data_IF_603491374922
#
_entry.id   IF_603491374922
#
_cell.length_a   1.000
_cell.length_b   1.000
_cell.length_c   1.000
_cell.angle_alpha   90.00
_cell.angle_beta   90.00
_cell.angle_gamma   90.00
#
_symmetry.space_group_name_H-M   'P 1'
#
loop_
_entity.id
_entity.type
_entity.pdbx_description
1 polymer ?
#
# COMPACT_ATOMS: atom_id res chain seq x y z
N UNK A 1 7.25 23.84 10.15
CA UNK A 1 7.11 25.02 8.68
C UNK A 1 5.49 24.68 8.59
N UNK A 2 4.63 25.98 8.70
CA UNK A 2 3.50 26.02 8.82
C UNK A 2 3.12 26.55 7.30
N UNK A 3 1.81 26.88 6.89
CA UNK A 3 1.10 27.40 5.86
C UNK A 3 2.04 28.65 5.75
N UNK A 4 1.84 29.93 6.84
CA UNK A 4 2.46 31.16 6.41
C UNK A 4 4.41 31.14 6.04
N UNK A 5 4.88 30.43 6.33
CA UNK A 5 6.12 30.04 5.43
C UNK A 5 6.97 29.52 4.37
N UNK A 6 5.35 28.56 3.36
CA UNK A 6 5.39 28.44 2.26
C UNK A 6 5.04 29.64 1.26
N UNK A 7 4.32 30.40 1.57
CA UNK A 7 3.88 31.77 1.17
C UNK A 7 5.19 32.58 0.29
N UNK A 8 5.16 32.64 -0.66
CA UNK A 8 6.03 33.42 -1.70
C UNK A 8 7.51 32.79 -2.13
N UNK A 9 7.09 31.46 -1.74
CA UNK A 9 8.52 30.25 -1.89
C UNK A 9 8.31 30.18 -3.60
N UNK A 10 8.81 29.53 -4.07
CA UNK A 10 9.37 28.73 -5.35
C UNK A 10 9.78 27.59 -5.16
N UNK A 11 8.59 26.53 -5.38
CA UNK A 11 8.65 25.56 -4.86
C UNK A 11 8.40 24.23 -6.34
N UNK A 12 9.47 23.24 -6.38
CA UNK A 12 9.04 22.25 -7.81
C UNK A 12 8.67 21.07 -7.32
N UNK A 13 7.80 20.81 -7.72
CA UNK A 13 7.00 19.38 -7.04
C UNK A 13 7.33 17.96 -8.55
N UNK A 14 7.88 17.68 -8.28
CA UNK A 14 8.77 16.40 -9.44
C UNK A 14 7.53 14.96 -8.92
N UNK A 15 7.27 14.70 -9.88
CA UNK A 15 6.49 13.70 -10.20
C UNK A 15 5.01 14.29 -10.12
N UNK A 16 3.93 14.44 -10.87
CA UNK A 16 2.59 14.53 -11.10
C UNK A 16 1.51 14.20 -10.95
N UNK A 17 1.80 12.84 -10.77
CA UNK A 17 0.57 11.73 -10.56
C UNK A 17 -0.27 12.19 -9.04
N UNK A 18 -0.75 11.43 -8.93
CA UNK A 18 -2.14 11.69 -7.70
C UNK A 18 -1.37 12.63 -6.77
N UNK A 19 -0.05 11.94 -6.20
CA UNK A 19 0.20 12.44 -4.64
C UNK A 19 0.70 13.91 -4.96
N UNK A 20 1.35 14.07 -5.97
CA UNK A 20 2.28 15.17 -6.74
C UNK A 20 1.38 16.32 -7.01
N UNK A 21 0.02 15.88 -7.71
CA UNK A 21 -1.11 16.92 -7.77
C UNK A 21 -1.99 17.72 -6.60
N UNK A 22 -2.13 16.95 -5.83
CA UNK A 22 -2.68 17.13 -4.56
C UNK A 22 -1.64 18.16 -3.74
N UNK A 23 -0.66 17.73 -3.59
CA UNK A 23 1.02 18.81 -3.13
C UNK A 23 1.07 20.07 -3.68
N UNK A 24 0.82 19.67 -5.10
CA UNK A 24 1.21 21.14 -5.95
C UNK A 24 -0.57 22.06 -5.40
N UNK A 25 -1.66 21.09 -5.60
CA UNK A 25 -2.82 21.96 -5.24
C UNK A 25 -2.95 22.51 -3.58
N UNK A 26 -2.32 21.88 -2.51
CA UNK A 26 -2.12 22.50 -1.63
C UNK A 26 -0.81 23.84 -1.47
N UNK A 27 -0.05 23.78 -2.26
CA UNK A 27 1.12 24.60 -2.04
C UNK A 27 0.94 26.17 -2.69
N UNK A 28 -0.20 25.69 -4.29
CA UNK A 28 -0.54 27.06 -4.72
C UNK A 28 -1.70 27.70 -3.46
N UNK A 29 -2.47 26.85 -2.42
CA UNK A 29 -3.53 27.22 -1.27
C UNK A 29 -3.21 27.94 -0.72
N UNK A 30 -1.63 28.05 -0.31
CA UNK A 30 -0.58 28.23 0.69
C UNK A 30 0.11 29.56 0.39
N UNK A 31 0.02 29.92 -0.93
CA UNK A 31 0.32 30.80 -1.59
C UNK A 31 2.00 30.75 -1.96
N UNK A 32 2.24 29.58 -2.36
CA UNK A 32 3.45 28.82 -2.68
C UNK A 32 3.69 29.86 -4.67
N UNK A 33 4.70 30.01 -5.55
CA UNK A 33 4.77 29.64 -7.00
C UNK A 33 5.10 28.07 -7.07
N UNK A 34 4.56 27.42 -7.25
CA UNK A 34 4.96 26.28 -7.78
C UNK A 34 5.03 25.62 -9.34
N UNK A 35 6.14 25.08 -9.51
CA UNK A 35 6.60 24.72 -10.81
C UNK A 35 6.77 22.88 -10.69
N UNK A 36 5.97 22.49 -11.59
CA UNK A 36 5.31 21.11 -11.98
C UNK A 36 6.71 20.44 -12.92
N UNK A 37 7.26 19.32 -12.47
CA UNK A 37 7.65 18.59 -13.79
C UNK A 37 7.01 17.02 -13.54
N UNK A 38 7.01 16.04 -14.47
CA UNK A 38 6.82 15.02 -14.85
C UNK A 38 7.45 14.28 -16.46
N UNK A 39 7.77 13.34 -15.85
CA UNK A 39 8.68 12.53 -16.99
C UNK A 39 7.46 11.85 -18.22
N UNK A 40 5.81 11.73 -18.22
CA UNK A 40 5.35 11.82 -18.78
C UNK A 40 4.94 12.64 -20.05
N UNK A 41 5.47 13.09 -20.83
CA UNK A 41 4.81 14.28 -21.87
C UNK A 41 3.05 14.46 -22.14
N UNK A 42 2.77 13.30 -21.72
CA UNK A 42 1.14 12.93 -21.98
C UNK A 42 0.08 12.71 -21.13
N UNK A 43 0.95 13.52 -19.55
CA UNK A 43 -0.01 13.56 -19.01
C UNK A 43 -0.96 14.45 -18.58
N UNK A 44 -2.32 14.31 -18.17
CA UNK A 44 -3.14 15.48 -18.31
C UNK A 44 -3.23 16.06 -17.07
N UNK A 45 -2.66 17.17 -17.21
CA UNK A 45 -2.12 18.19 -15.73
C UNK A 45 -3.07 19.29 -15.82
N UNK A 46 -4.83 19.64 -16.80
CA UNK A 46 -5.26 20.87 -17.07
C UNK A 46 -5.50 21.89 -15.78
N UNK A 47 -6.12 21.04 -14.91
CA UNK A 47 -6.60 21.16 -13.32
C UNK A 47 -5.53 22.29 -13.08
N UNK A 48 -3.68 21.69 -13.11
CA UNK A 48 -2.80 22.36 -12.28
C UNK A 48 -2.70 23.52 -13.01
N UNK A 49 -3.15 23.88 -14.24
CA UNK A 49 -2.41 24.91 -15.21
C UNK A 49 -3.69 26.20 -14.96
N UNK A 50 -5.12 25.68 -14.63
CA UNK A 50 -5.75 26.35 -14.19
C UNK A 50 -5.21 27.37 -12.98
N UNK A 51 -4.84 26.22 -11.75
CA UNK A 51 -4.01 26.87 -10.66
C UNK A 51 -2.95 28.00 -11.16
N UNK A 52 -2.52 28.09 -11.92
CA UNK A 52 -1.19 28.83 -12.36
C UNK A 52 -0.20 28.25 -11.86
N UNK A 53 -0.14 26.73 -11.93
CA UNK A 53 1.39 26.29 -12.00
C UNK A 53 2.11 26.06 -13.18
N UNK A 54 3.40 26.75 -13.17
CA UNK A 54 4.16 26.46 -14.57
C UNK A 54 4.53 25.03 -14.14
N UNK A 55 4.36 24.63 -16.01
CA UNK A 55 4.62 22.99 -16.03
C UNK A 55 5.06 22.90 -17.02
N UNK A 56 6.37 21.74 -16.54
CA UNK A 56 7.27 21.37 -17.36
C UNK A 56 7.65 19.39 -17.65
N UNK A 57 6.48 19.04 -18.83
CA UNK A 57 6.38 17.48 -19.04
C UNK A 57 7.34 16.99 -20.23
N UNK A 58 7.84 15.62 -19.61
CA UNK A 58 9.12 15.08 -20.72
C UNK A 58 10.08 15.04 -20.26
N UNK A 59 10.56 15.29 -20.88
CA UNK A 59 12.21 16.29 -20.47
C UNK A 59 12.78 16.58 -19.31
N UNK A 60 13.49 15.70 -18.79
CA UNK A 60 14.00 16.42 -17.18
C UNK A 60 15.30 17.41 -17.70
N UNK A 61 15.28 18.80 -17.00
CA UNK A 61 16.33 19.62 -16.91
C UNK A 61 16.74 20.13 -15.89
N UNK A 62 18.16 20.30 -15.42
CA UNK A 62 18.45 20.59 -13.77
C UNK A 62 17.91 22.84 -13.94
N UNK A 63 18.17 23.10 -14.68
CA UNK A 63 17.66 24.37 -14.87
C UNK A 63 16.23 24.61 -14.52
N UNK A 64 15.47 23.97 -13.91
CA UNK A 64 13.98 23.99 -13.33
C UNK A 64 14.94 23.95 -11.94
N UNK A 65 15.47 24.24 -11.15
CA UNK A 65 15.89 24.23 -10.15
C UNK A 65 16.65 25.64 -9.70
N UNK A 66 16.84 26.63 -11.01
CA UNK A 66 16.91 27.86 -10.31
C UNK A 66 15.73 28.62 -9.74
N UNK A 67 16.40 29.11 -8.25
CA UNK A 67 15.52 30.06 -7.37
C UNK A 67 14.67 28.73 -7.14
N UNK A 68 14.40 28.16 -7.12
CA UNK A 68 14.20 26.81 -6.28
C UNK A 68 14.74 26.89 -5.06
N UNK A 69 12.99 27.47 -4.10
CA UNK A 69 13.50 27.32 -2.65
C UNK A 69 13.25 25.70 -2.05
N UNK A 70 12.46 25.25 -2.19
CA UNK A 70 11.91 23.62 -1.67
C UNK A 70 12.11 22.43 -3.18
N UNK A 71 12.31 21.33 -2.91
CA UNK A 71 11.62 20.33 -3.93
C UNK A 71 10.65 19.51 -2.93
N UNK A 72 9.15 18.62 -3.48
CA UNK A 72 8.71 18.13 -3.21
C UNK A 72 8.50 17.02 -4.12
N UNK A 73 8.61 15.87 -3.69
CA UNK A 73 8.48 14.98 -4.50
C UNK A 73 7.57 13.29 -4.05
N UNK A 74 7.29 13.40 -5.49
CA UNK A 74 6.22 12.13 -5.32
C UNK A 74 6.96 10.85 -4.91
N UNK A 75 6.32 9.78 -4.02
CA UNK A 75 7.04 8.37 -3.74
C UNK A 75 7.26 7.60 -4.85
N UNK A 76 6.75 7.85 -6.35
CA UNK A 76 7.45 7.21 -7.26
C UNK A 76 8.43 7.45 -8.37
N UNK A 77 8.49 8.59 -7.64
CA UNK A 77 10.47 9.32 -8.14
C UNK A 77 11.40 9.20 -7.44
N UNK A 78 12.36 8.38 -8.31
CA UNK A 78 13.61 7.79 -7.58
C UNK A 78 14.20 9.30 -7.14
N UNK A 79 15.27 8.63 -6.45
CA UNK A 79 15.80 9.24 -5.09
C UNK A 79 17.35 9.74 -5.91
N UNK A 80 17.63 9.34 -7.05
CA UNK A 80 18.69 9.34 -8.08
C UNK A 80 18.40 10.50 -9.34
N UNK A 81 17.26 10.72 -9.54
CA UNK A 81 16.78 11.88 -10.52
C UNK A 81 17.63 13.18 -10.94
N UNK A 82 17.79 13.48 -11.85
CA UNK A 82 18.61 14.30 -12.28
C UNK A 82 18.49 15.91 -11.20
N UNK A 83 16.74 15.97 -10.90
CA UNK A 83 16.27 16.98 -10.23
C UNK A 83 16.46 16.72 -8.81
N UNK A 84 16.29 15.91 -8.39
CA UNK A 84 16.47 14.98 -6.70
C UNK A 84 17.95 15.29 -6.80
N UNK A 85 18.56 14.80 -7.46
CA UNK A 85 20.19 14.85 -6.78
C UNK A 85 20.91 16.01 -7.09
N UNK A 86 20.54 17.16 -8.44
CA UNK A 86 20.89 18.34 -8.09
C UNK A 86 20.51 19.33 -6.78
N UNK A 87 19.03 18.84 -6.66
CA UNK A 87 18.32 19.86 -5.45
C UNK A 87 19.40 19.79 -3.99
N UNK A 88 19.44 18.09 -3.47
CA UNK A 88 20.36 17.91 -2.83
C UNK A 88 21.87 18.58 -2.78
N UNK A 89 22.53 18.26 -4.00
CA UNK A 89 24.05 18.90 -4.32
C UNK A 89 23.92 20.47 -4.20
N UNK A 90 22.96 21.33 -4.50
CA UNK A 90 22.59 22.64 -4.09
C UNK A 90 22.31 23.22 -2.62
N UNK A 91 22.25 22.19 -1.94
CA UNK A 91 20.97 22.45 -0.47
C UNK A 91 19.85 22.60 -0.56
N UNK A 92 19.05 22.56 -1.62
CA UNK A 92 17.83 23.05 -1.52
C UNK A 92 16.86 21.27 -0.97
N UNK A 93 16.42 22.01 0.35
CA UNK A 93 15.41 21.19 0.75
C UNK A 93 14.44 20.28 0.10
N UNK A 94 14.49 18.59 -0.14
CA UNK A 94 13.68 17.80 -0.88
C UNK A 94 12.95 17.47 -0.08
N UNK A 95 11.68 16.68 0.13
CA UNK A 95 10.38 16.56 1.16
C UNK A 95 9.42 15.61 -0.13
N UNK A 96 8.99 14.65 0.96
CA UNK A 96 8.03 14.01 0.14
C UNK A 96 6.57 14.31 0.61
N UNK A 97 5.97 14.07 -0.13
CA UNK A 97 4.37 14.40 -0.39
C UNK A 97 3.83 14.21 1.69
N UNK A 98 4.60 13.08 1.96
CA UNK A 98 3.97 12.99 3.33
C UNK A 98 4.32 13.85 4.43
N UNK A 99 5.71 14.49 4.24
CA UNK A 99 6.50 15.32 5.25
C UNK A 99 5.52 16.29 4.74
N UNK A 100 5.37 17.53 3.31
CA UNK A 100 4.61 18.15 3.41
C UNK A 100 3.29 17.80 4.46
N UNK A 101 2.30 17.09 4.03
CA UNK A 101 1.12 16.77 5.07
C UNK A 101 1.58 17.11 6.35
N UNK A 102 2.55 16.16 6.88
CA UNK A 102 2.65 16.67 7.80
C UNK A 102 2.86 17.60 8.62
N UNK A 103 3.87 18.88 8.03
CA UNK A 103 3.83 20.18 8.56
C UNK A 103 2.57 20.60 8.36
N UNK A 104 1.73 20.69 7.46
CA UNK A 104 0.56 21.19 7.58
C UNK A 104 -0.91 21.02 8.08
N UNK A 105 -0.58 19.73 8.61
CA UNK A 105 -2.02 19.05 9.72
C UNK A 105 -1.85 19.17 11.04
N UNK A 106 -2.22 19.19 11.70
CA UNK A 106 -2.30 18.99 13.09
C UNK A 106 -2.91 18.43 13.92
N UNK A 107 -3.35 17.25 12.99
CA UNK A 107 -3.99 16.04 14.01
C UNK A 107 -3.03 15.20 14.22
N UNK A 108 -3.62 14.38 14.99
CA UNK A 108 -2.80 13.15 15.76
C UNK A 108 -2.37 12.09 14.47
N UNK A 109 -1.53 11.84 14.28
CA UNK A 109 -1.35 10.68 12.80
C UNK A 109 -1.19 9.73 13.81
N UNK A 110 -1.47 8.48 13.18
CA UNK A 110 -1.51 6.99 13.40
C UNK A 110 -0.39 6.38 12.20
N UNK A 111 0.75 6.44 12.17
CA UNK A 111 1.87 5.81 10.56
C UNK A 111 1.50 4.24 11.18
N UNK A 112 1.55 3.73 9.47
CA UNK A 112 1.47 2.61 9.59
C UNK A 112 2.75 2.22 8.65
N UNK A 113 3.60 1.38 8.81
CA UNK A 113 4.55 0.85 8.03
C UNK A 113 4.69 -0.63 8.02
N UNK A 114 5.72 -1.16 6.78
CA UNK A 114 6.13 -2.28 6.98
C UNK A 114 6.56 -3.01 5.61
N UNK A 115 7.10 -4.15 5.08
CA UNK A 115 6.94 -4.60 3.77
C UNK A 115 5.87 -5.05 3.16
N UNK A 116 4.72 -5.81 4.82
CA UNK A 116 3.44 -6.65 4.41
C UNK A 116 2.28 -6.04 5.40
N UNK A 117 1.39 -6.03 4.91
CA UNK A 117 0.12 -5.99 6.45
C UNK A 117 -0.09 -4.53 5.80
N UNK A 118 0.30 -3.39 5.44
CA UNK A 118 0.01 -2.02 5.57
C UNK A 118 -1.23 -1.74 5.40
N UNK A 119 -1.61 -2.17 4.64
CA UNK A 119 -3.13 -1.64 4.00
C UNK A 119 -4.35 -1.95 4.75
N UNK A 120 -3.90 -3.45 4.89
CA UNK A 120 -4.78 -4.16 5.84
C UNK A 120 -5.47 -3.58 7.62
N UNK A 121 -4.00 -3.30 7.57
CA UNK A 121 -4.04 -2.93 9.22
C UNK A 121 -4.26 -1.34 8.69
N UNK A 122 -3.97 -0.70 7.78
CA UNK A 122 -4.72 1.06 8.11
C UNK A 122 -6.15 1.22 7.91
N UNK A 123 -6.58 0.21 7.34
CA UNK A 123 -7.95 -0.01 7.06
C UNK A 123 -8.99 -0.52 8.52
N UNK A 124 -8.20 -1.57 8.66
CA UNK A 124 -8.63 -1.96 10.24
C UNK A 124 -8.66 -1.19 11.36
N UNK A 125 -7.59 -0.50 11.18
CA UNK A 125 -7.68 0.95 12.15
C UNK A 125 -8.83 1.96 11.66
N UNK A 126 -9.18 2.31 11.10
CA UNK A 126 -9.89 3.38 10.03
C UNK A 126 -11.39 2.44 10.60
N UNK A 127 -11.58 1.42 10.58
CA UNK A 127 -12.89 0.33 10.96
C UNK A 127 -13.04 0.72 12.71
N UNK A 128 -11.77 0.22 13.12
CA UNK A 128 -11.46 0.43 14.72
C UNK A 128 -11.71 2.18 15.23
N UNK A 129 -11.57 3.33 15.10
CA UNK A 129 -11.96 4.52 14.83
C UNK A 129 -13.12 4.84 14.40
N UNK A 130 -13.85 4.23 13.66
CA UNK A 130 -14.87 4.63 13.31
C UNK A 130 -16.21 3.53 14.40
N UNK A 131 -15.94 2.28 14.70
CA UNK A 131 -16.90 1.57 15.28
C UNK A 131 -16.62 2.16 17.15
N UNK A 132 -15.44 3.02 17.26
CA UNK A 132 -15.57 4.01 18.80
C UNK A 132 -15.82 5.02 18.59
N UNK A 133 -16.67 5.76 17.22
CA UNK A 133 -17.57 6.60 16.81
C UNK A 133 -16.18 7.96 17.10
N UNK A 134 -15.51 7.82 17.07
CA UNK A 134 -14.17 8.51 16.70
C UNK A 134 -13.85 9.09 15.25
N UNK A 135 -13.77 10.47 14.93
CA UNK A 135 -13.30 10.74 13.92
C UNK A 135 -12.23 10.38 12.94
N UNK A 136 -12.22 9.87 11.86
CA UNK A 136 -10.82 10.08 11.49
C UNK A 136 -10.71 9.59 10.06
N UNK A 137 -10.02 10.07 9.35
CA UNK A 137 -9.02 9.46 7.88
C UNK A 137 -8.49 8.78 7.72
N UNK A 138 -8.45 7.56 6.39
CA UNK A 138 -7.25 6.79 5.81
C UNK A 138 -6.69 7.48 5.01
N UNK A 139 -5.59 7.66 4.89
CA UNK A 139 -4.61 8.63 3.92
C UNK A 139 -3.16 8.01 3.87
N UNK A 140 -2.39 8.42 2.80
CA UNK A 140 -0.91 8.24 2.45
C UNK A 140 -0.68 7.08 1.38
N UNK A 141 0.05 6.39 1.42
CA UNK A 141 0.13 5.38 0.20
C UNK A 141 -0.74 4.61 -0.68
N UNK A 142 -1.62 4.40 -0.29
CA UNK A 142 -2.59 4.01 -0.76
C UNK A 142 -4.04 4.98 -0.45
N UNK A 143 -4.90 5.16 -1.14
CA UNK A 143 -6.26 5.59 -1.17
C UNK A 143 -5.78 7.06 -1.70
N UNK A 144 -5.95 8.37 -0.33
CA UNK A 144 -5.83 9.54 -0.66
C UNK A 144 -4.37 9.89 -0.26
N UNK A 145 -4.07 10.79 -0.83
CA UNK A 145 -2.88 11.88 -0.52
C UNK A 145 -2.94 12.49 1.50
N UNK A 146 -2.06 12.21 1.94
CA UNK A 146 -2.03 13.01 2.99
C UNK A 146 -2.20 14.54 2.71
N UNK A 147 -1.46 15.36 1.82
CA UNK A 147 -1.79 16.82 1.38
C UNK A 147 -3.22 16.79 1.41
N UNK A 148 -3.94 15.61 0.36
CA UNK A 148 -5.45 16.11 0.36
C UNK A 148 -6.22 16.09 1.59
N UNK A 149 -5.90 16.17 2.46
CA UNK A 149 -6.34 16.25 3.79
C UNK A 149 -6.55 17.66 4.15
N UNK A 150 -5.58 18.35 3.99
CA UNK A 150 -5.35 19.67 4.25
C UNK A 150 -6.25 21.02 3.95
N UNK A 151 -6.99 21.27 4.98
CA UNK A 151 -7.81 22.38 5.15
C UNK A 151 -9.28 21.56 4.82
N UNK A 152 -9.76 19.99 4.78
CA UNK A 152 -10.63 19.73 4.34
C UNK A 152 -10.83 18.67 5.35
N UNK A 153 -9.94 17.93 6.69
CA UNK A 153 -10.41 16.80 7.32
C UNK A 153 -11.04 18.08 8.98
N UNK A 154 -11.31 17.48 9.73
CA UNK A 154 -12.11 17.50 11.14
C UNK A 154 -10.74 17.87 11.96
N UNK A 155 -10.58 19.17 13.09
CA UNK A 155 -9.67 19.30 13.81
C UNK A 155 -9.55 18.20 14.62
N UNK A 156 -10.43 17.25 14.92
CA UNK A 156 -9.93 16.07 16.33
C UNK A 156 -10.17 14.91 15.36
N UNK A 157 -9.76 14.93 14.48
CA UNK A 157 -9.86 13.90 13.60
C UNK A 157 -8.28 13.55 13.61
N UNK A 158 -8.46 12.17 13.84
CA UNK A 158 -7.02 10.69 13.89
C UNK A 158 -6.97 11.12 12.08
N UNK A 159 -5.64 10.71 11.80
CA UNK A 159 -5.36 10.40 10.63
C UNK A 159 -4.51 9.08 10.52
N UNK A 160 -4.76 8.15 10.06
CA UNK A 160 -4.22 6.72 9.79
C UNK A 160 -3.67 6.72 8.99
N UNK A 161 -2.16 6.73 8.58
CA UNK A 161 -1.23 7.31 7.54
C UNK A 161 -0.73 6.08 6.87
N UNK A 162 -1.55 5.38 5.63
CA UNK A 162 -0.22 4.46 5.27
C UNK A 162 1.37 4.97 5.02
N UNK A 163 2.49 4.55 5.42
CA UNK A 163 3.65 5.05 4.72
C UNK A 163 4.26 3.72 3.88
N UNK A 164 4.86 4.07 3.11
CA UNK A 164 5.79 3.24 2.22
C UNK A 164 6.86 3.77 2.65
N UNK A 165 8.29 2.72 1.94
CA UNK A 165 9.58 3.31 2.21
C UNK A 165 10.08 4.82 1.46
N UNK A 166 9.41 4.29 0.79
CA UNK A 166 9.37 5.78 -0.50
C UNK A 166 9.06 6.68 -0.22
N UNK A 167 7.84 6.65 0.70
CA UNK A 167 7.40 8.07 1.12
C UNK A 167 8.40 8.69 2.51
N UNK A 168 8.50 7.65 3.45
CA UNK A 168 9.52 7.53 4.49
C UNK A 168 11.17 8.41 4.14
N UNK A 169 11.80 7.89 3.10
CA UNK A 169 13.05 8.65 2.30
C UNK A 169 13.44 10.02 2.72
N UNK A 170 12.24 11.05 2.14
CA UNK A 170 12.46 12.16 2.36
C UNK A 170 11.63 13.01 3.78
N UNK A 171 11.69 11.90 4.91
CA UNK A 171 10.15 12.63 5.96
C UNK A 171 11.83 13.40 6.54
N UNK A 172 11.28 14.41 7.25
CA UNK A 172 12.33 15.44 8.49
C UNK A 172 10.95 15.39 9.76
N UNK A 173 10.36 15.74 9.98
CA UNK A 173 9.97 16.71 11.04
C UNK A 173 8.23 15.52 11.04
N UNK A 174 8.25 14.63 10.55
CA UNK A 174 7.38 13.35 11.11
C UNK A 174 7.69 12.80 11.86
N UNK A 175 6.21 12.73 12.76
CA UNK A 175 5.73 12.38 14.09
C UNK A 175 4.48 11.62 14.43
N UNK A 176 4.40 10.78 14.33
CA UNK A 176 3.47 10.25 14.48
C UNK A 176 2.97 9.46 15.81
N UNK A 177 2.33 10.18 16.53
CA UNK A 177 1.90 9.83 18.35
C UNK A 177 1.70 8.51 18.35
N UNK A 178 0.72 7.69 17.41
CA UNK A 178 1.25 6.02 17.23
C UNK A 178 2.10 5.60 15.78
N UNK A 179 3.26 5.20 16.12
CA UNK A 179 4.22 4.26 14.86
C UNK A 179 3.65 3.43 14.85
N UNK A 180 3.98 2.52 14.14
CA UNK A 180 3.23 0.65 14.00
C UNK A 180 4.15 0.73 12.94
N UNK A 181 5.17 -0.42 13.56
CA UNK A 181 5.88 -1.20 12.31
C UNK A 181 5.18 -3.04 12.15
N UNK A 182 5.25 -3.12 11.25
CA UNK A 182 4.17 -4.54 10.77
C UNK A 182 5.31 -5.61 10.65
N UNK A 183 5.88 -5.43 9.83
CA UNK A 183 7.14 -6.65 9.70
C UNK A 183 8.44 -5.73 8.69
N UNK A 184 9.70 -6.48 8.34
CA UNK A 184 10.77 -5.72 7.34
C UNK A 184 10.98 -7.25 6.73
N UNK A 185 11.10 -7.70 5.47
CA UNK A 185 11.51 -8.36 4.46
C UNK A 185 12.01 -7.95 3.40
N UNK A 186 13.08 -8.60 2.68
CA UNK A 186 13.65 -8.19 1.51
C UNK A 186 12.67 -8.34 0.55
N UNK A 187 12.73 -6.57 0.11
CA UNK A 187 11.65 -6.00 -1.19
C UNK A 187 12.31 -4.38 -1.17
N UNK A 188 12.22 -3.88 -2.48
CA UNK A 188 12.70 -3.09 -3.24
C UNK A 188 13.99 -2.94 -3.16
N UNK A 189 14.96 -3.93 -3.29
CA UNK A 189 16.50 -3.60 -2.78
C UNK A 189 17.27 -3.24 -4.43
N UNK A 190 16.85 -2.87 -5.32
CA UNK A 190 16.72 -2.41 -6.29
C UNK A 190 16.57 -0.89 -6.73
N UNK A 191 16.15 -0.05 -5.85
CA UNK A 191 15.94 1.02 -5.55
C UNK A 191 16.44 1.42 -3.81
N UNK A 192 16.55 0.72 -2.50
CA UNK A 192 17.69 1.15 -1.72
C UNK A 192 18.93 0.74 -1.72
N UNK A 193 19.30 -0.16 -2.74
CA UNK A 193 20.75 -0.31 -2.76
C UNK A 193 20.80 -1.70 -1.86
N UNK A 194 20.15 -1.86 -0.39
CA UNK A 194 20.49 -3.26 0.49
C UNK A 194 19.40 -3.03 1.43
N UNK A 195 19.24 -4.24 2.17
CA UNK A 195 18.33 -4.67 2.88
C UNK A 195 18.72 -3.50 4.66
N UNK A 196 19.66 -3.54 4.63
CA UNK A 196 19.65 -2.64 5.67
C UNK A 196 19.57 -0.93 5.71
N UNK A 197 19.82 -0.26 4.43
CA UNK A 197 19.29 0.85 3.87
C UNK A 197 17.60 0.36 3.69
N UNK A 198 16.89 -0.30 3.36
CA UNK A 198 15.43 -0.50 3.47
C UNK A 198 15.07 -0.37 4.55
N UNK A 199 15.16 -1.46 5.54
CA UNK A 199 15.18 -1.43 6.85
C UNK A 199 15.15 0.15 7.78
N UNK A 200 16.12 0.31 7.99
CA UNK A 200 16.63 2.37 8.34
C UNK A 200 15.39 3.17 7.72
N UNK A 201 15.37 2.72 6.40
CA UNK A 201 14.28 4.06 6.03
C UNK A 201 12.82 3.76 6.46
N UNK A 202 13.18 2.29 6.85
CA UNK A 202 11.19 2.35 7.47
C UNK A 202 11.09 3.03 8.29
N UNK A 203 12.46 2.59 9.33
CA UNK A 203 12.45 2.65 10.85
C UNK A 203 12.63 4.74 11.03
N UNK A 204 12.55 5.18 9.82
CA UNK A 204 12.54 6.22 10.05
C UNK A 204 11.41 6.88 10.89
N UNK A 205 10.12 6.04 10.75
CA UNK A 205 8.71 6.33 10.92
C UNK A 205 8.88 6.64 12.81
N UNK A 206 10.31 6.59 13.18
CA UNK A 206 9.96 6.31 14.95
C UNK A 206 10.93 7.81 15.06
N UNK A 207 11.85 7.90 14.17
CA UNK A 207 13.08 8.69 14.59
C UNK A 207 13.04 10.48 15.48
N UNK A 208 11.08 10.84 15.26
CA UNK A 208 11.01 12.25 15.81
C UNK A 208 9.57 12.04 16.75
N UNK A 209 9.81 10.31 17.06
CA UNK A 209 8.56 10.20 18.21
C UNK A 209 9.38 10.66 19.71
N UNK A 210 8.69 11.20 20.42
CA UNK A 210 9.12 11.23 21.66
C UNK A 210 8.46 10.61 22.71
N UNK A 211 9.24 11.19 24.13
CA UNK A 211 8.24 9.41 25.32
C UNK A 211 7.26 9.19 25.60
N UNK A 212 6.41 10.45 25.10
CA UNK A 212 4.75 10.29 25.39
C UNK A 212 4.32 9.82 23.91
N UNK A 213 4.79 9.54 23.01
CA UNK A 213 4.44 8.92 21.82
C UNK A 213 4.36 7.25 21.89
N UNK A 214 3.72 6.08 21.12
CA UNK A 214 3.76 5.15 20.92
C UNK A 214 4.36 4.49 20.08
N UNK A 215 5.42 3.58 19.82
CA UNK A 215 5.69 2.42 19.24
C UNK A 215 5.55 1.33 18.76
N UNK A 216 4.83 0.47 17.92
CA UNK A 216 4.43 -0.58 17.90
C UNK A 216 4.85 -1.00 17.41
N UNK A 217 5.63 -2.27 17.64
CA UNK A 217 6.62 -3.31 16.65
C UNK A 217 6.50 -4.88 17.11
N UNK A 218 6.90 -5.56 15.72
CA UNK A 218 6.75 -7.13 16.29
C UNK A 218 7.71 -7.58 17.69
N UNK A 219 6.96 -8.42 18.13
CA UNK A 219 7.42 -8.78 19.29
C UNK A 219 9.20 -9.57 19.59
N UNK A 220 10.20 -9.48 20.13
CA UNK A 220 11.75 -9.66 19.85
C UNK A 220 12.32 -8.95 18.84
N UNK A 221 11.27 -7.78 18.08
CA UNK A 221 12.62 -6.72 17.17
C UNK A 221 13.23 -5.62 18.06
N UNK A 222 14.39 -5.90 17.51
CA UNK A 222 15.37 -5.00 17.98
C UNK A 222 14.99 -3.33 18.37
N UNK A 223 16.51 -2.70 17.86
CA UNK A 223 16.49 -1.51 18.66
C UNK A 223 15.78 -0.68 17.35
N UNK A 224 15.34 0.60 18.21
CA UNK A 224 14.06 1.51 17.29
C UNK A 224 14.75 2.91 17.90
N UNK A 225 14.90 4.08 16.51
CA UNK A 225 15.37 5.18 16.92
C UNK A 225 14.21 5.83 17.64
N UNK A 226 14.61 7.19 18.27
CA UNK A 226 13.31 8.21 18.82
C UNK A 226 13.12 7.51 20.35
N UNK A 227 12.89 8.10 21.28
CA UNK A 227 12.45 8.00 22.51
C UNK A 227 10.84 7.52 23.00
N UNK A 228 10.15 7.25 21.71
CA UNK A 228 8.74 6.65 21.93
C UNK A 228 8.84 5.21 23.25
N UNK A 229 7.66 5.38 23.62
CA UNK A 229 7.02 4.01 24.29
C UNK A 229 6.93 2.70 23.44
N UNK A 230 7.56 1.95 23.91
CA UNK A 230 7.90 0.76 22.80
C UNK A 230 6.72 -0.19 23.56
N UNK A 231 5.99 -1.09 22.40
CA UNK A 231 4.59 -1.80 22.80
C UNK A 231 5.10 -2.80 21.46
N UNK A 232 5.23 -4.00 22.30
CA UNK A 232 5.64 -5.41 21.55
C UNK A 232 3.94 -5.91 21.21
N UNK A 233 3.70 -6.40 19.62
CA UNK A 233 2.64 -7.41 19.37
C UNK A 233 3.12 -8.70 18.67
N UNK A 234 2.43 -9.50 18.85
CA UNK A 234 2.75 -11.11 18.06
C UNK A 234 1.32 -11.48 17.90
N UNK A 235 1.34 -12.22 16.31
CA UNK A 235 -0.12 -13.21 16.19
C UNK A 235 -0.62 -13.76 17.47
N UNK A 236 0.34 -14.36 18.36
CA UNK A 236 -0.35 -15.46 18.98
C UNK A 236 -0.93 -14.61 20.46
N UNK A 237 -0.86 -13.36 20.09
CA UNK A 237 -1.97 -12.72 21.32
C UNK A 237 -3.11 -12.65 21.16
N UNK A 238 -3.77 -12.10 22.53
CA UNK A 238 -4.76 -12.21 22.76
C UNK A 238 -5.63 -11.24 22.48
N UNK A 239 -6.81 -10.90 21.58
CA UNK A 239 -7.27 -10.09 20.98
C UNK A 239 -8.76 -10.42 21.54
N UNK A 240 -9.13 -9.18 21.58
CA UNK A 240 -10.77 -8.71 22.02
C UNK A 240 -11.38 -9.58 21.51
N UNK A 241 -11.74 -10.09 20.02
CA UNK A 241 -12.16 -10.57 19.27
C UNK A 241 -10.89 -11.34 17.70
N UNK A 242 -11.67 -12.56 17.55
CA UNK A 242 -11.11 -13.48 16.55
C UNK A 242 -11.30 -12.38 14.94
N UNK A 243 -10.06 -11.92 14.30
CA UNK A 243 -10.65 -11.36 12.88
C UNK A 243 -11.33 -11.82 12.32
N UNK A 244 -12.71 -11.36 11.40
CA UNK A 244 -13.34 -11.98 10.32
C UNK A 244 -12.09 -12.09 9.09
N UNK A 245 -11.27 -11.82 8.77
CA UNK A 245 -10.69 -12.39 7.47
C UNK A 245 -9.34 -13.09 8.20
N UNK A 246 -9.70 -14.04 7.21
CA UNK A 246 -8.34 -15.29 7.86
C UNK A 246 -7.15 -15.12 7.29
N UNK A 247 -6.84 -16.25 7.92
CA UNK A 247 -5.09 -16.54 7.95
C UNK A 247 -3.96 -15.47 8.90
N UNK A 248 -2.88 -16.40 8.73
CA UNK A 248 -1.93 -15.80 10.44
C UNK A 248 -1.92 -14.84 10.03
N UNK A 249 -1.45 -14.20 8.72
CA UNK A 249 -0.56 -13.40 8.41
C UNK A 249 -1.81 -11.59 9.03
N UNK A 250 -3.04 -12.20 8.90
CA UNK A 250 -4.35 -11.07 9.06
C UNK A 250 -4.26 -11.21 10.57
N UNK A 251 -4.03 -12.27 11.40
CA UNK A 251 -4.39 -12.76 12.46
C UNK A 251 -3.25 -11.74 13.18
N UNK A 252 -1.85 -11.41 12.69
CA UNK A 252 -0.61 -10.49 12.76
C UNK A 252 -1.15 -9.60 13.10
N UNK A 253 -1.80 -8.72 11.70
CA UNK A 253 -2.09 -7.27 11.03
C UNK A 253 -3.31 -7.08 12.14
N UNK A 254 -4.19 -8.10 12.89
CA UNK A 254 -5.04 -7.99 13.87
C UNK A 254 -4.26 -7.17 14.97
N UNK A 255 -3.33 -7.75 15.42
CA UNK A 255 -2.63 -7.95 16.61
C UNK A 255 -2.19 -6.52 16.48
N UNK A 256 -1.08 -5.99 15.34
CA UNK A 256 -0.54 -4.68 15.77
C UNK A 256 -2.48 -3.46 15.56
N UNK A 257 -2.95 -3.73 14.75
CA UNK A 257 -3.76 -3.28 14.74
C UNK A 257 -4.41 -2.81 16.24
N UNK A 258 -4.62 -3.89 17.03
CA UNK A 258 -4.84 -3.50 18.31
C UNK A 258 -4.34 -2.87 19.45
N UNK A 259 -3.48 -3.61 19.31
CA UNK A 259 -2.20 -2.94 19.88
C UNK A 259 -1.83 -1.28 19.70
N UNK A 260 -1.87 -0.51 18.36
CA UNK A 260 -2.12 0.36 18.23
C UNK A 260 -3.31 1.41 18.42
N UNK A 261 -4.67 0.39 18.32
CA UNK A 261 -5.67 1.54 18.56
C UNK A 261 -5.74 1.79 20.63
N UNK A 262 -5.54 0.49 21.32
CA UNK A 262 -5.18 0.41 22.27
C UNK A 262 -4.37 2.00 22.70
N UNK A 263 -3.37 1.87 22.00
CA UNK A 263 -2.16 3.11 22.42
C UNK A 263 -3.15 4.76 21.76
N UNK A 264 -4.21 4.77 21.00
CA UNK A 264 -4.99 5.84 20.70
C UNK A 264 -5.94 5.72 21.55
N UNK A 265 -5.95 5.13 22.72
CA UNK A 265 -6.64 5.17 23.76
C UNK A 265 -8.29 4.81 23.28
N UNK A 266 -8.42 3.75 22.63
CA UNK A 266 -9.93 3.32 22.38
C UNK A 266 -9.98 2.01 22.64
N UNK A 267 -11.09 1.54 23.43
CA UNK A 267 -11.43 0.51 24.09
C UNK A 267 -11.81 -0.64 23.39
N UNK A 268 -11.23 -1.78 24.12
CA UNK A 268 -11.18 -3.37 23.86
C UNK A 268 -13.45 -3.58 22.70
N UNK A 269 -14.61 -2.84 23.52
CA UNK A 269 -15.72 -3.16 22.71
C UNK A 269 -15.01 -3.04 21.07
N UNK A 270 -14.67 -1.29 20.85
CA UNK A 270 -14.70 -1.10 19.67
C UNK A 270 -13.71 -1.56 18.95
N UNK A 271 -13.00 -2.31 19.16
CA UNK A 271 -11.51 -3.08 18.54
C UNK A 271 -12.31 -4.29 18.00
N UNK A 272 -13.28 -5.29 19.05
CA UNK A 272 -13.39 -6.56 18.94
C UNK A 272 -14.34 -6.27 17.77
N UNK A 273 -15.85 -5.52 18.40
CA UNK A 273 -16.40 -4.96 16.95
C UNK A 273 -15.93 -4.72 15.41
N UNK A 274 -15.05 -3.79 15.28
CA UNK A 274 -14.02 -4.20 14.38
C UNK A 274 -13.65 -5.05 13.80
N UNK A 275 -12.95 -6.22 14.58
CA UNK A 275 -12.47 -7.39 14.22
C UNK A 275 -13.62 -7.98 13.46
N UNK A 276 -14.90 -8.04 14.00
CA UNK A 276 -15.88 -8.87 13.60
C UNK A 276 -16.56 -8.71 12.64
N UNK A 277 -16.05 -7.40 12.10
CA UNK A 277 -17.19 -6.82 11.15
C UNK A 277 -16.32 -6.19 9.79
N UNK A 278 -14.95 -6.04 10.16
CA UNK A 278 -13.92 -6.20 8.67
C UNK A 278 -13.82 -7.04 8.16
N UNK A 279 -14.29 -6.80 7.08
CA UNK A 279 -14.42 -7.88 5.71
C UNK A 279 -13.14 -8.25 5.15
N UNK A 280 -12.14 -7.27 5.40
CA UNK A 280 -11.01 -7.04 4.89
C UNK A 280 -10.46 -5.70 3.76
N UNK A 281 -9.82 -5.60 2.63
CA UNK A 281 -9.48 -4.37 2.06
C UNK A 281 -10.33 -5.05 0.19
N UNK A 282 -10.81 -4.43 -0.18
CA UNK A 282 -11.29 -4.95 -1.71
C UNK A 282 -10.18 -5.22 -2.26
N UNK A 283 -10.32 -6.73 -2.95
CA UNK A 283 -9.21 -6.85 -4.18
C UNK A 283 -8.07 -7.20 -3.48
N UNK A 284 -8.07 -7.45 -2.15
CA UNK A 284 -6.80 -8.91 -1.32
C UNK A 284 -7.32 -9.55 -0.35
N UNK A 285 -7.58 -10.56 -0.62
CA UNK A 285 -8.05 -12.12 0.47
C UNK A 285 -9.25 -11.78 0.65
N UNK A 286 -9.83 -11.06 -0.89
CA UNK A 286 -11.43 -10.52 -0.40
C UNK A 286 -12.34 -11.73 -0.68
N UNK A 287 -13.05 -12.63 0.31
CA UNK A 287 -14.03 -13.31 0.22
C UNK A 287 -15.25 -12.95 -0.64
N UNK A 288 -15.31 -13.25 -1.94
CA UNK A 288 -16.28 -12.14 -2.67
C UNK A 288 -17.81 -13.24 -2.41
N UNK A 289 -17.64 -14.72 -2.57
CA UNK A 289 -18.85 -15.00 -2.39
C UNK A 289 -18.63 -16.85 -1.90
N UNK A 290 -19.47 -17.29 -1.47
CA UNK A 290 -18.95 -19.03 -1.10
C UNK A 290 -20.47 -19.75 -2.06
N UNK A 291 -20.14 -20.34 -2.66
CA UNK A 291 -21.12 -21.16 -3.56
C UNK A 291 -20.87 -22.40 -3.71
N UNK A 292 -21.93 -23.35 -3.24
CA UNK A 292 -22.05 -25.22 -3.40
C UNK A 292 -20.82 -25.40 -2.38
N UNK A 293 -20.35 -24.98 -1.69
CA UNK A 293 -19.58 -24.68 -0.57
C UNK A 293 -18.05 -24.47 -1.41
N UNK A 294 -17.69 -24.28 -2.36
CA UNK A 294 -16.54 -23.33 -3.05
C UNK A 294 -16.75 -21.98 -2.74
N UNK A 295 -15.66 -21.58 -2.09
CA UNK A 295 -15.05 -19.61 -1.65
C UNK A 295 -14.57 -19.48 -2.68
N UNK A 296 -14.65 -18.55 -3.13
CA UNK A 296 -14.29 -17.41 -3.90
C UNK A 296 -13.77 -16.04 -3.91
N UNK A 297 -12.32 -16.31 -3.75
CA UNK A 297 -11.21 -15.06 -3.12
C UNK A 297 -10.65 -14.15 -4.02
N UNK A 298 -11.02 -12.81 -3.96
CA UNK A 298 -10.47 -11.94 -5.27
C UNK A 298 -9.00 -11.47 -4.38
N UNK A 299 -8.25 -11.77 -4.61
CA UNK A 299 -6.31 -11.02 -4.30
C UNK A 299 -5.85 -10.39 -5.57
N UNK A 300 -6.54 -9.94 -6.45
CA UNK A 300 -6.70 -9.08 -7.83
C UNK A 300 -5.69 -7.96 -7.41
N UNK A 301 -5.19 -7.65 -6.29
CA UNK A 301 -3.87 -7.01 -5.95
C UNK A 301 -2.82 -7.23 -5.64
N UNK A 302 -2.51 -8.81 -6.02
CA UNK A 302 -1.84 -9.71 -5.54
C UNK A 302 -0.56 -9.01 -7.29
N UNK A 303 -0.20 -8.68 -7.20
CA UNK A 303 0.77 -7.94 -8.78
C UNK A 303 1.83 -8.38 -8.75
N UNK A 304 2.43 -9.40 -7.95
CA UNK A 304 3.84 -10.45 -7.89
C UNK A 304 3.95 -11.47 -7.41
N UNK A 305 5.20 -12.27 -7.23
CA UNK A 305 5.29 -13.58 -6.57
C UNK A 305 4.99 -13.46 -5.26
N UNK A 306 5.86 -12.87 -4.26
CA UNK A 306 5.57 -12.55 -3.09
C UNK A 306 4.20 -12.35 -2.39
N UNK A 307 3.43 -11.69 -3.28
CA UNK A 307 1.92 -11.47 -2.97
C UNK A 307 1.36 -12.38 -3.09
N UNK A 308 1.14 -13.37 -4.30
CA UNK A 308 0.11 -14.73 -4.74
C UNK A 308 1.73 -15.66 -3.79
N UNK A 309 2.46 -15.77 -3.36
CA UNK A 309 2.89 -16.72 -2.38
C UNK A 309 2.06 -16.88 -1.09
N UNK A 310 1.95 -15.47 -0.25
CA UNK A 310 1.51 -15.05 0.74
C UNK A 310 -0.32 -15.48 0.58
N UNK A 311 -1.15 -15.36 -0.81
CA UNK A 311 -2.58 -15.47 -0.57
C UNK A 311 -2.63 -17.46 -0.53
N UNK A 312 -1.93 -18.15 -1.16
CA UNK A 312 -1.86 -19.34 -1.19
C UNK A 312 -1.82 -19.46 0.45
N UNK A 313 -0.52 -19.02 0.95
CA UNK A 313 -0.45 -19.58 2.37
C UNK A 313 -1.66 -19.38 3.49
N UNK A 314 -2.68 -18.73 3.17
CA UNK A 314 -3.77 -17.84 3.47
C UNK A 314 -4.32 -19.24 3.75
N UNK A 315 -4.54 -20.57 2.91
CA UNK A 315 -5.31 -21.25 2.99
C UNK A 315 -4.42 -22.81 2.99
N UNK A 316 -3.84 -23.25 3.46
CA UNK A 316 -3.21 -24.06 4.19
C UNK A 316 -4.36 -25.70 4.18
N UNK A 317 -5.62 -25.79 4.32
CA UNK A 317 -6.35 -27.15 4.51
C UNK A 317 -7.52 -26.92 3.37
N UNK A 318 -6.76 -26.30 2.21
CA UNK A 318 -7.61 -26.03 1.34
C UNK A 318 -7.52 -26.57 -0.12
N UNK A 319 -7.75 -27.17 -0.93
CA UNK A 319 -7.29 -27.60 -2.24
C UNK A 319 -7.94 -26.05 -3.17
N UNK A 320 -6.36 -25.79 -4.01
CA UNK A 320 -6.76 -24.31 -4.65
C UNK A 320 -6.90 -24.55 -6.26
N UNK A 321 -7.68 -23.72 -7.15
CA UNK A 321 -7.50 -23.80 -8.24
C UNK A 321 -7.17 -21.95 -8.25
N UNK A 322 -6.03 -21.76 -8.82
CA UNK A 322 -5.69 -20.64 -8.71
C UNK A 322 -5.81 -19.88 -10.14
N UNK A 323 -6.08 -18.56 -10.38
CA UNK A 323 -6.01 -18.05 -11.23
C UNK A 323 -4.44 -16.64 -11.52
N UNK A 324 -3.98 -17.34 -12.26
CA UNK A 324 -2.74 -16.48 -12.32
C UNK A 324 -2.42 -15.36 -13.63
N UNK A 325 -1.43 -14.95 -13.79
CA UNK A 325 -1.06 -14.38 -15.27
C UNK A 325 -2.08 -12.63 -15.38
N UNK A 326 -1.47 -12.22 -16.61
CA UNK A 326 -1.14 -10.28 -16.60
C UNK A 326 -0.28 -9.97 -17.36
N UNK A 327 0.26 -8.67 -17.53
CA UNK A 327 1.57 -8.26 -17.34
C UNK A 327 2.75 -8.82 -16.36
N UNK A 328 3.71 -9.59 -16.87
CA UNK A 328 4.62 -10.13 -15.60
C UNK A 328 5.90 -8.57 -15.84
N UNK A 329 6.47 -8.90 -14.44
CA UNK A 329 7.36 -7.70 -14.55
C UNK A 329 9.09 -8.35 -14.55
N UNK A 330 9.35 -9.60 -15.00
CA UNK A 330 10.87 -10.39 -15.16
C UNK A 330 10.47 -10.85 -14.43
N UNK A 331 9.75 -11.63 -12.84
CA UNK A 331 10.16 -12.10 -12.18
C UNK A 331 10.17 -13.39 -12.52
N UNK A 332 10.82 -14.23 -11.54
CA UNK A 332 11.14 -15.86 -11.81
C UNK A 332 9.65 -16.64 -10.78
N UNK A 333 8.94 -17.60 -11.61
CA UNK A 333 7.91 -17.91 -11.14
C UNK A 333 7.76 -19.85 -10.36
N UNK A 334 9.28 -20.00 -10.68
CA UNK A 334 9.47 -21.44 -10.27
C UNK A 334 9.48 -21.38 -8.08
N UNK A 335 9.16 -20.44 -7.72
CA UNK A 335 9.34 -20.11 -6.22
C UNK A 335 7.48 -20.16 -5.65
N UNK A 336 6.94 -19.59 -6.90
CA UNK A 336 5.62 -19.67 -6.81
C UNK A 336 4.83 -21.32 -7.10
N UNK A 337 5.40 -21.84 -7.84
CA UNK A 337 5.42 -23.05 -8.42
C UNK A 337 5.42 -24.04 -7.31
N UNK A 338 6.49 -23.92 -6.62
CA UNK A 338 7.05 -24.91 -5.95
C UNK A 338 6.03 -24.87 -4.53
N UNK A 339 5.39 -23.74 -4.54
CA UNK A 339 4.31 -23.62 -3.35
C UNK A 339 3.04 -24.40 -3.36
N UNK A 340 2.70 -24.74 -4.64
CA UNK A 340 1.33 -25.54 -4.86
C UNK A 340 1.68 -26.72 -4.28
N UNK A 341 0.33 -27.02 -3.63
CA UNK A 341 0.63 -28.74 -3.04
C UNK A 341 -0.51 -29.54 -3.85
N UNK A 342 -0.07 -31.21 -3.40
CA UNK A 342 -0.87 -31.71 -4.24
C UNK A 342 -2.72 -31.62 -4.22
N UNK A 343 -2.99 -31.54 -5.24
CA UNK A 343 -4.00 -31.22 -5.70
C UNK A 343 -4.74 -29.77 -6.35
N UNK A 344 -3.69 -29.30 -6.03
CA UNK A 344 -4.12 -27.61 -6.52
C UNK A 344 -3.73 -27.51 -8.01
N UNK A 345 -4.18 -26.87 -8.78
CA UNK A 345 -4.42 -26.41 -10.08
C UNK A 345 -3.96 -25.18 -10.36
N UNK A 346 -3.51 -24.72 -11.40
CA UNK A 346 -3.33 -23.32 -12.26
C UNK A 346 -4.27 -23.08 -13.07
N UNK A 347 -4.58 -21.93 -13.41
CA UNK A 347 -5.39 -21.39 -14.85
C UNK A 347 -4.85 -19.81 -15.08
N UNK A 348 -3.83 -20.01 -16.34
CA UNK A 348 -3.48 -19.04 -16.62
C UNK A 348 -3.74 -17.92 -17.43
N UNK A 349 -3.73 -16.81 -17.57
CA UNK A 349 -4.29 -15.65 -18.19
C UNK A 349 -3.19 -14.41 -18.75
N UNK A 350 -3.48 -13.44 -19.47
CA UNK A 350 -2.64 -12.72 -19.64
C UNK A 350 -1.55 -13.07 -20.67
N UNK A 351 -0.59 -12.03 -21.07
CA UNK A 351 0.36 -12.61 -22.09
C UNK A 351 1.52 -12.75 -20.97
N UNK A 352 1.50 -13.10 -19.57
CA UNK A 352 2.55 -13.80 -19.21
C UNK A 352 2.20 -14.91 -18.54
N UNK A 353 1.02 -15.58 -18.74
CA UNK A 353 0.08 -17.31 -18.81
C UNK A 353 1.01 -18.22 -19.17
N UNK A 354 1.83 -17.82 -20.70
CA UNK A 354 2.61 -18.83 -21.26
C UNK A 354 4.25 -19.33 -20.15
N UNK A 355 4.36 -18.48 -19.74
CA UNK A 355 5.74 -18.60 -19.18
C UNK A 355 4.98 -19.10 -17.63
N UNK A 356 4.30 -18.80 -16.78
CA UNK A 356 3.81 -19.60 -15.65
C UNK A 356 3.09 -20.66 -15.88
N UNK A 357 2.39 -21.04 -16.65
CA UNK A 357 2.39 -22.42 -16.90
C UNK A 357 3.27 -23.08 -17.26
N UNK A 358 4.97 -22.75 -17.75
CA UNK A 358 6.13 -23.66 -18.09
C UNK A 358 6.30 -24.07 -16.52
N UNK A 359 6.19 -23.14 -15.95
CA UNK A 359 7.10 -23.38 -14.39
C UNK A 359 6.07 -23.97 -13.36
N UNK A 360 4.50 -24.07 -13.89
CA UNK A 360 3.97 -25.09 -12.87
C UNK A 360 4.21 -26.37 -13.64
N UNK A 361 4.12 -26.54 -14.84
CA UNK A 361 3.96 -27.81 -15.47
C UNK A 361 5.41 -28.49 -15.24
N UNK A 362 6.66 -27.86 -14.87
CA UNK A 362 7.86 -28.17 -14.53
C UNK A 362 7.41 -28.50 -13.07
N UNK A 363 6.92 -28.15 -11.74
CA UNK A 363 6.38 -28.03 -10.84
C UNK A 363 5.62 -29.60 -10.35
N UNK A 364 4.63 -30.43 -12.13
CA UNK A 364 3.96 -31.15 -11.49
C UNK A 364 2.30 -31.10 -11.20
N UNK A 365 2.28 -29.12 -11.44
CA UNK A 365 0.93 -28.62 -11.67
C UNK A 365 0.14 -28.93 -12.53
N UNK A 366 -1.20 -29.03 -12.36
CA UNK A 366 -2.30 -29.34 -13.61
C UNK A 366 -2.38 -27.86 -13.89
N UNK A 367 -2.59 -27.75 -15.04
CA UNK A 367 -2.66 -26.08 -15.77
C UNK A 367 -3.73 -25.93 -17.00
N UNK A 368 -4.59 -25.35 -16.48
CA UNK A 368 -5.30 -24.81 -17.87
C UNK A 368 -5.34 -24.15 -18.18
N UNK A 369 -4.70 -23.23 -19.53
CA UNK A 369 -4.95 -22.32 -20.70
C UNK A 369 -5.91 -21.64 -20.72
N UNK A 370 -6.51 -20.54 -19.64
CA UNK A 370 -7.72 -19.55 -20.38
C UNK A 370 -7.36 -18.28 -21.03
N UNK A 371 -6.20 -17.88 -21.06
CA UNK A 371 -5.97 -16.81 -22.16
C UNK A 371 -6.98 -15.70 -21.37
N UNK A 372 -8.29 -15.70 -21.13
CA UNK A 372 -9.21 -14.64 -20.44
C UNK A 372 -9.63 -14.83 -18.59
N UNK A 373 -10.29 -13.79 -18.14
CA UNK A 373 -10.41 -14.15 -16.86
C UNK A 373 -12.01 -15.11 -16.74
N UNK A 374 -12.73 -14.54 -17.59
CA UNK A 374 -13.71 -14.97 -17.81
C UNK A 374 -13.80 -16.58 -18.38
N UNK A 375 -13.15 -16.82 -18.97
CA UNK A 375 -12.68 -18.01 -19.22
C UNK A 375 -11.82 -19.13 -17.92
N UNK A 376 -11.00 -18.11 -17.03
CA UNK A 376 -10.47 -18.91 -16.35
C UNK A 376 -11.22 -18.98 -14.81
N UNK A 377 -12.49 -18.10 -14.41
CA UNK A 377 -13.57 -18.36 -13.66
C UNK A 377 -14.43 -19.60 -13.94
N UNK A 378 -14.64 -19.38 -15.19
CA UNK A 378 -15.91 -20.87 -15.58
C UNK A 378 -14.91 -22.10 -15.98
N UNK A 379 -13.87 -22.17 -15.82
CA UNK A 379 -12.82 -23.49 -15.87
C UNK A 379 -12.42 -23.85 -14.30
N UNK A 380 -12.34 -23.16 -13.52
CA UNK A 380 -11.96 -23.00 -12.20
C UNK A 380 -13.14 -23.84 -11.16
N UNK A 381 -14.06 -22.69 -12.01
CA UNK A 381 -15.43 -23.42 -11.08
C UNK A 381 -16.32 -24.51 -11.32
N UNK A 382 -15.95 -24.74 -12.80
CA UNK A 382 -16.11 -26.36 -13.47
C UNK A 382 -15.12 -27.37 -12.75
N UNK A 383 -14.55 -26.88 -12.43
CA UNK A 383 -13.46 -27.89 -11.54
C UNK A 383 -13.26 -27.98 -10.14
N UNK A 384 -13.59 -26.85 -9.61
CA UNK A 384 -13.96 -27.19 -8.31
C UNK A 384 -14.85 -28.02 -7.35
N UNK A 385 -14.21 -28.11 -6.07
CA UNK A 385 -15.55 -29.14 -5.57
C UNK A 385 -15.92 -28.30 -4.40
N UNK A 386 -16.33 -28.84 -3.08
CA UNK A 386 -17.52 -28.29 -2.12
C UNK A 386 -15.95 -28.34 -1.38
N UNK A 387 -15.74 -27.35 -0.26
CA UNK A 387 -14.28 -27.14 0.26
C UNK A 387 -12.98 -26.44 -0.28
N UNK A 388 -13.31 -26.36 -1.80
CA UNK A 388 -12.27 -25.84 -2.38
C UNK A 388 -12.37 -24.08 -2.04
N UNK A 389 -11.33 -23.97 -2.84
CA UNK A 389 -11.30 -22.39 -3.21
C UNK A 389 -10.02 -22.29 -4.47
N UNK A 390 -11.60 -21.32 -5.21
CA UNK A 390 -10.81 -20.33 -6.06
C UNK A 390 -10.40 -19.15 -6.15
N UNK A 391 -8.92 -19.26 -6.13
CA UNK A 391 -8.44 -17.79 -5.68
C UNK A 391 -7.94 -17.44 -7.15
N UNK A 392 -8.40 -15.55 -7.54
CA UNK A 392 -8.23 -14.68 -8.03
C UNK A 392 -6.24 -14.66 -7.26
N UNK A 393 -5.58 -14.92 -7.84
CA UNK A 393 -4.06 -13.88 -7.61
C UNK A 393 -2.62 -13.89 -8.53
N UNK A 394 -2.88 -12.87 -9.25
CA UNK A 394 -2.73 -12.65 -10.58
C UNK A 394 -0.21 -13.18 -10.41
N UNK A 395 -0.29 -13.00 -9.21
CA UNK A 395 1.18 -12.73 -9.36
C UNK A 395 1.82 -11.70 -10.74
N UNK A 396 1.05 -10.78 -11.26
CA UNK A 396 1.61 -10.33 -12.04
C UNK A 396 0.76 -8.55 -12.34
N UNK A 397 1.15 -7.73 -13.00
CA UNK A 397 0.26 -6.77 -13.13
C UNK A 397 -0.92 -6.80 -14.45
N UNK A 398 -1.92 -5.67 -14.26
CA UNK A 398 -3.43 -6.05 -15.16
C UNK A 398 -3.58 -5.04 -16.38
N UNK A 399 -2.02 -4.54 -16.73
CA UNK A 399 -2.16 -3.33 -17.46
C UNK A 399 -2.03 -4.38 -18.84
N UNK A 400 -2.22 -5.86 -19.53
CA UNK A 400 -2.38 -6.21 -20.57
C UNK A 400 -3.91 -6.55 -21.19
N UNK A 401 -4.75 -6.95 -19.94
CA UNK A 401 -6.01 -6.94 -20.32
C UNK A 401 -7.45 -5.75 -19.42
N UNK A 402 -6.58 -4.88 -18.09
CA UNK A 402 -7.46 -4.35 -17.66
C UNK A 402 -6.66 -2.66 -17.19
N UNK A 403 -7.18 -2.17 -17.13
CA UNK A 403 -6.63 -0.51 -16.95
C UNK A 403 -5.73 -0.42 -15.68
N UNK A 404 -6.54 -1.35 -14.54
CA UNK A 404 -5.66 -1.33 -13.18
C UNK A 404 -5.87 -2.56 -12.68
N UNK A 405 -5.53 -3.19 -11.38
CA UNK A 405 -5.99 -4.07 -10.69
C UNK A 405 -7.32 -4.27 -10.07
N UNK A 406 -7.76 -2.81 -9.27
CA UNK A 406 -9.26 -3.02 -9.03
C UNK A 406 -10.00 -3.36 -10.25
N UNK A 407 -9.94 -2.85 -11.15
CA UNK A 407 -11.16 -3.06 -12.71
C UNK A 407 -11.10 -4.54 -13.10
N UNK A 408 -10.08 -5.21 -12.91
CA UNK A 408 -9.39 -6.78 -12.78
C UNK A 408 -10.49 -7.57 -11.50
N UNK A 409 -10.43 -6.93 -10.48
CA UNK A 409 -10.88 -7.34 -9.30
C UNK A 409 -12.30 -7.22 -9.06
N UNK A 410 -12.73 -6.04 -9.52
CA UNK A 410 -14.30 -5.84 -9.95
C UNK A 410 -15.18 -6.85 -10.83
N UNK A 411 -14.21 -7.01 -12.47
CA UNK A 411 -14.68 -7.94 -13.42
C UNK A 411 -14.69 -9.36 -12.74
N UNK A 412 -13.84 -9.86 -11.99
CA UNK A 412 -13.85 -11.29 -11.09
C UNK A 412 -15.16 -11.14 -10.09
N UNK A 413 -15.28 -10.30 -9.05
CA UNK A 413 -16.46 -10.43 -8.61
C UNK A 413 -17.85 -10.47 -9.43
N UNK A 414 -17.75 -9.55 -10.35
CA UNK A 414 -19.24 -9.69 -11.34
C UNK A 414 -18.79 -10.93 -11.70
N UNK A 415 -18.08 -11.41 -12.34
CA UNK A 415 -18.35 -12.99 -12.90
C UNK A 415 -18.34 -14.03 -11.75
N UNK A 416 -17.92 -13.94 -10.96
CA UNK A 416 -18.31 -14.54 -9.92
C UNK A 416 -20.05 -14.91 -9.36
N UNK A 417 -20.33 -13.57 -9.12
CA UNK A 417 -21.61 -13.31 -8.61
C UNK A 417 -22.81 -13.66 -9.73
N UNK A 418 -22.63 -14.02 -10.87
CA UNK A 418 -23.31 -14.36 -12.21
C UNK A 418 -22.96 -16.33 -11.91
N UNK A 419 -22.54 -16.41 -11.05
CA UNK A 419 -22.22 -18.20 -10.98
C UNK A 419 -23.84 -18.77 -10.94
N UNK A 420 -23.72 -19.48 -10.76
CA UNK A 420 -25.47 -19.77 -11.24
C UNK A 420 -25.17 -21.45 -9.87
#
# INVERSE_FOLDING_TARGET
>A
MGRAELAGRRVLVVGLARSGMAAAHVLVGAGASVVGYDQNGSLEVGRLRELGVELHLGREEERLLQGIDLVVKSPGVPGETVLVQGARQRGIPVWSEIELGARLLSNPILGVTGTNGKTTTSELLGAVFRAAGRPVEVAGNVGRPLTSLVGSVADDAWIVCELSSFQLEDVETLEPKVGVLLNIEPDHLDRHGSFDAYAETKLRIFERQAADDTAVVPRGFGPIPGTARRVEFAGDDELPAEPLIPGPHNRENAAAATAAARAAGIGDDAIAEALRTFEGVPHRIELVRELRGVRYVNDSKGTNVAAALRALASFPDSRLHVILGGLGKNEAYEPLAAAFKAGDAGYVIGTTGEKIARALETAGVPVTRAETLDAAVAASAAAAEATDVVLLSPACASFDQFRDFEARGDAFRALVLELA
#
